data_IF_917806048660
#
_entry.id   IF_917806048660
#
_cell.length_a   1.000
_cell.length_b   1.000
_cell.length_c   1.000
_cell.angle_alpha   90.00
_cell.angle_beta   90.00
_cell.angle_gamma   90.00
#
_symmetry.space_group_name_H-M   'P 1'
#
loop_
_entity.id
_entity.type
_entity.pdbx_description
1 polymer ?
#
# COMPACT_ATOMS: atom_id res chain seq x y z
N UNK A 1 18.45 -16.22 4.40
CA UNK A 1 17.87 -15.45 5.49
C UNK A 1 16.09 -15.59 5.16
N UNK A 2 15.40 -15.74 5.68
CA UNK A 2 14.22 -15.10 5.48
C UNK A 2 14.05 -13.42 4.93
N UNK A 3 13.73 -13.40 3.77
CA UNK A 3 13.77 -11.71 3.33
C UNK A 3 12.33 -11.20 4.43
N UNK A 4 12.43 -9.73 4.94
CA UNK A 4 11.95 -9.36 5.96
C UNK A 4 10.40 -8.26 5.10
N UNK A 5 10.95 -8.35 3.66
CA UNK A 5 9.96 -7.66 3.15
C UNK A 5 8.76 -7.75 2.85
N UNK A 6 8.80 -9.24 2.35
CA UNK A 6 7.27 -9.66 2.26
C UNK A 6 6.25 -9.41 3.57
N UNK A 7 6.87 -9.59 4.72
CA UNK A 7 6.08 -9.48 6.51
C UNK A 7 5.74 -7.86 6.12
N UNK A 8 6.69 -6.61 5.28
CA UNK A 8 6.01 -5.51 5.70
C UNK A 8 4.82 -5.42 4.26
N UNK A 9 5.21 -6.14 3.05
CA UNK A 9 4.22 -6.26 2.07
C UNK A 9 2.56 -6.71 2.41
N UNK A 10 2.74 -7.49 3.62
CA UNK A 10 1.48 -7.92 3.72
C UNK A 10 0.87 -7.46 4.56
N UNK A 11 1.73 -6.75 5.89
CA UNK A 11 0.81 -5.21 6.75
C UNK A 11 0.64 -4.33 5.79
N UNK A 12 1.00 -4.44 5.01
CA UNK A 12 0.60 -2.93 4.12
C UNK A 12 -0.73 -3.47 3.09
N UNK A 13 -0.69 -4.53 2.91
CA UNK A 13 -1.84 -5.00 1.75
C UNK A 13 -3.25 -5.05 2.85
N UNK A 14 -2.96 -5.19 4.36
CA UNK A 14 -3.49 -5.36 5.43
C UNK A 14 -4.13 -3.95 5.56
N UNK A 15 -3.26 -2.95 5.67
CA UNK A 15 -3.46 -1.82 6.01
C UNK A 15 -4.65 -0.80 4.26
N UNK A 16 -4.29 -1.20 3.52
CA UNK A 16 -4.90 -1.46 1.91
C UNK A 16 -6.30 -1.90 2.21
N UNK A 17 -6.20 -2.68 2.82
CA UNK A 17 -7.73 -3.09 2.97
C UNK A 17 -8.69 -2.44 4.35
N UNK A 18 -8.24 -2.29 4.56
CA UNK A 18 -8.49 -1.33 5.60
C UNK A 18 -9.02 -0.10 5.47
N UNK A 19 -8.45 0.44 4.80
CA UNK A 19 -8.48 2.00 3.97
C UNK A 19 -9.44 2.15 3.62
N UNK A 20 -9.97 0.75 2.33
CA UNK A 20 -10.97 0.37 1.29
C UNK A 20 -12.24 0.43 2.34
N UNK A 21 -12.07 -0.50 3.51
CA UNK A 21 -13.76 -0.90 4.96
C UNK A 21 -13.88 0.61 4.75
N UNK A 22 -12.92 1.50 5.87
CA UNK A 22 -12.99 2.31 6.43
C UNK A 22 -13.55 3.65 5.31
N UNK A 23 -13.09 3.25 4.29
CA UNK A 23 -13.60 4.81 3.01
C UNK A 23 -13.05 5.70 3.27
N UNK A 24 -11.32 5.93 4.01
CA UNK A 24 -10.37 6.91 3.97
C UNK A 24 -9.31 6.70 4.04
N UNK A 25 -8.22 7.11 3.73
CA UNK A 25 -6.76 6.85 3.69
C UNK A 25 -6.02 7.77 4.43
N UNK A 26 -4.50 7.35 4.87
CA UNK A 26 -4.19 8.43 5.91
C UNK A 26 -2.73 8.75 5.02
N UNK A 27 -2.51 9.88 4.55
CA UNK A 27 -1.47 10.48 4.11
C UNK A 27 -0.22 11.23 5.10
N UNK A 28 -0.84 12.42 4.80
CA UNK A 28 0.08 13.71 5.90
C UNK A 28 -1.81 14.20 6.83
N UNK A 29 -2.16 13.94 6.16
CA UNK A 29 -4.10 13.74 6.34
C UNK A 29 -5.25 13.12 5.91
N UNK A 30 -6.21 12.93 7.04
CA UNK A 30 -7.54 12.21 6.26
C UNK A 30 -7.49 12.43 4.97
N UNK A 31 -7.30 11.57 4.13
CA UNK A 31 -8.68 11.74 2.93
C UNK A 31 -9.84 10.64 2.51
N UNK A 32 -10.61 11.75 3.08
CA UNK A 32 -12.15 10.77 2.16
C UNK A 32 -12.58 10.35 1.04
N UNK A 33 -12.65 9.41 0.67
CA UNK A 33 -13.36 8.94 -0.38
C UNK A 33 -14.51 9.94 -0.94
N UNK A 34 -15.55 10.25 0.00
CA UNK A 34 -16.28 11.23 -0.62
C UNK A 34 -16.24 12.38 -0.52
N UNK A 35 -15.43 13.09 -0.14
CA UNK A 35 -14.66 14.30 -0.42
C UNK A 35 -13.75 14.90 -1.36
N UNK A 36 -12.81 14.15 -1.72
CA UNK A 36 -11.49 13.91 -2.86
C UNK A 36 -11.45 12.62 -2.73
N UNK A 37 -12.34 12.26 -4.16
CA UNK A 37 -12.24 10.87 -4.71
C UNK A 37 -10.95 10.66 -5.58
N UNK A 38 -10.97 11.39 -6.56
CA UNK A 38 -9.69 11.35 -6.91
C UNK A 38 -8.24 11.14 -6.12
N UNK A 39 -8.09 11.89 -5.43
CA UNK A 39 -6.65 11.74 -4.61
C UNK A 39 -6.46 10.51 -3.42
N UNK A 40 -8.08 10.33 -2.89
CA UNK A 40 -8.31 9.38 -1.98
C UNK A 40 -7.50 7.59 -3.11
N UNK A 41 -8.10 7.75 -4.56
CA UNK A 41 -8.02 6.67 -5.00
C UNK A 41 -6.45 6.25 -5.66
N UNK A 42 -5.67 7.49 -5.79
CA UNK A 42 -4.15 7.83 -6.19
C UNK A 42 -3.48 7.33 -4.66
N UNK A 43 -3.83 7.81 -3.45
CA UNK A 43 -2.89 7.56 -2.47
C UNK A 43 -3.02 5.89 -2.12
N UNK A 44 -3.92 5.19 -2.03
CA UNK A 44 -4.47 4.14 -1.77
C UNK A 44 -4.06 3.25 -3.22
N UNK A 45 -4.06 3.62 -4.60
CA UNK A 45 -2.74 3.27 -5.86
C UNK A 45 -1.48 3.69 -5.60
N UNK A 46 -0.96 4.34 -4.66
CA UNK A 46 0.27 4.50 -4.19
C UNK A 46 0.90 3.46 -3.08
N UNK A 47 -0.41 3.39 -1.89
CA UNK A 47 -0.04 2.09 -1.20
C UNK A 47 0.04 0.79 -1.42
N UNK A 48 -0.73 0.60 -2.33
CA UNK A 48 -1.28 -0.72 -2.98
C UNK A 48 0.11 -0.96 -3.88
N UNK A 49 0.56 0.19 -4.80
CA UNK A 49 1.87 -0.88 -5.78
C UNK A 49 3.17 -0.77 -4.76
N UNK A 50 3.10 -0.28 -3.55
CA UNK A 50 4.38 0.00 -2.20
C UNK A 50 4.20 -1.63 -1.51
N UNK A 51 3.09 -1.91 -1.42
CA UNK A 51 2.69 -2.70 -0.77
C UNK A 51 3.50 -4.47 -1.90
N UNK A 52 3.29 -4.21 -2.82
CA UNK A 52 3.19 -4.85 -4.15
C UNK A 52 4.91 -4.82 -4.29
N UNK A 53 5.38 -3.30 -4.46
CA UNK A 53 7.21 -3.44 -4.26
C UNK A 53 7.87 -4.39 -3.51
N UNK A 54 7.25 -4.64 -2.00
CA UNK A 54 7.60 -4.99 -1.42
C UNK A 54 8.01 -6.40 -1.72
N UNK A 55 7.43 -6.86 -2.72
CA UNK A 55 7.31 -8.39 -2.77
C UNK A 55 8.50 -8.86 -4.26
N UNK A 56 8.43 -7.59 -4.91
CA UNK A 56 9.77 -7.49 -5.94
C UNK A 56 11.04 -7.29 -5.74
N UNK A 57 11.26 -6.78 -4.84
CA UNK A 57 12.50 -5.96 -3.93
C UNK A 57 13.85 -7.07 -3.96
N UNK A 58 13.02 -8.31 -4.27
CA UNK A 58 13.99 -9.49 -4.20
C UNK A 58 14.20 -10.60 -5.75
N UNK A 59 14.55 -10.15 -6.61
CA UNK A 59 14.73 -10.29 -8.28
C UNK A 59 16.36 -9.83 -8.59
N UNK A 60 17.67 -8.99 -7.76
CA UNK A 60 18.00 -8.52 -7.95
C UNK A 60 19.88 -9.64 -7.97
N UNK A 61 19.48 -10.51 -8.32
CA UNK A 61 20.31 -11.58 -8.68
C UNK A 61 20.51 -12.20 -9.75
N UNK A 62 19.67 -11.91 -11.61
CA UNK A 62 19.90 -12.62 -12.31
C UNK A 62 21.30 -12.71 -13.20
N UNK A 63 22.05 -13.57 -12.52
CA UNK A 63 23.53 -13.92 -13.61
C UNK A 63 23.34 -13.71 -15.06
#
# INVERSE_FOLDING_TARGET
>A
MRSFWPFIGILLLIWVAYDLYAGYTILWDVVYKDVEPTKYWAVLGGWTLLAISCFFSWGGEEE
#
